data_IF_943110092066
#
_entry.id   IF_943110092066
#
_cell.length_a   1.000
_cell.length_b   1.000
_cell.length_c   1.000
_cell.angle_alpha   90.00
_cell.angle_beta   90.00
_cell.angle_gamma   90.00
#
_symmetry.space_group_name_H-M   'P 1'
#
loop_
_entity.id
_entity.type
_entity.pdbx_description
1 polymer ?
#
# COMPACT_ATOMS: atom_id res chain seq x y z
N UNK A 1 -9.94 -21.82 1.01
CA UNK A 1 -10.48 -22.64 1.87
C UNK A 1 -11.18 -21.14 3.10
N UNK A 2 -12.86 -21.68 2.52
CA UNK A 2 -13.84 -20.81 3.68
C UNK A 2 -13.50 -20.73 4.98
N UNK A 3 -13.39 -22.00 5.72
CA UNK A 3 -13.05 -22.31 6.85
C UNK A 3 -11.75 -20.81 7.11
N UNK A 4 -10.77 -21.05 6.92
CA UNK A 4 -10.07 -20.20 6.79
C UNK A 4 -10.38 -18.91 6.64
N UNK A 5 -11.07 -18.22 6.09
CA UNK A 5 -11.35 -17.01 5.65
C UNK A 5 -12.73 -16.63 7.04
N UNK A 6 -13.23 -17.46 7.58
CA UNK A 6 -14.20 -17.51 8.69
C UNK A 6 -13.14 -17.29 10.01
N UNK A 7 -12.21 -18.24 10.26
CA UNK A 7 -11.18 -17.95 11.14
C UNK A 7 -10.75 -16.59 11.37
N UNK A 8 -10.09 -16.05 10.33
CA UNK A 8 -9.38 -14.40 10.52
C UNK A 8 -10.57 -13.47 10.87
N UNK A 9 -11.49 -13.59 10.31
CA UNK A 9 -12.83 -12.74 11.10
C UNK A 9 -12.85 -13.06 12.03
N UNK A 10 -12.98 -13.67 12.63
CA UNK A 10 -13.73 -14.44 14.22
C UNK A 10 -12.08 -13.81 14.93
N UNK A 11 -11.08 -13.53 14.52
CA UNK A 11 -9.72 -13.17 15.61
C UNK A 11 -9.56 -11.52 15.40
N UNK A 12 -10.37 -10.80 14.49
CA UNK A 12 -10.31 -9.84 14.09
C UNK A 12 -10.92 -8.55 14.85
N UNK A 13 -12.33 -8.81 15.68
CA UNK A 13 -12.58 -8.43 16.69
C UNK A 13 -11.72 -8.44 18.04
N UNK A 14 -10.84 -9.26 18.21
CA UNK A 14 -10.31 -9.46 19.48
C UNK A 14 -8.96 -8.85 19.19
N UNK A 15 -8.52 -8.59 17.86
CA UNK A 15 -6.89 -7.91 17.84
C UNK A 15 -7.41 -6.69 17.43
N UNK A 16 -6.24 -5.68 17.88
CA UNK A 16 -6.51 -4.15 17.56
C UNK A 16 -6.41 -3.86 16.01
N UNK A 17 -7.33 -3.47 15.48
CA UNK A 17 -6.72 -3.97 13.88
C UNK A 17 -5.93 -2.99 13.71
N UNK A 18 -4.95 -3.07 12.68
CA UNK A 18 -4.03 -2.26 12.08
C UNK A 18 -4.46 -1.36 10.60
N UNK A 19 -4.35 -0.61 10.77
CA UNK A 19 -5.21 0.47 9.55
C UNK A 19 -4.11 1.07 9.02
N UNK A 20 -4.40 1.10 7.69
CA UNK A 20 -3.15 1.90 6.71
C UNK A 20 -2.58 3.76 7.36
N UNK A 21 -3.79 4.15 8.00
CA UNK A 21 -3.52 5.30 8.48
C UNK A 21 -2.45 5.20 9.74
N UNK A 22 -2.80 3.68 10.58
CA UNK A 22 -1.93 3.32 11.83
C UNK A 22 -0.12 2.85 10.60
N UNK A 23 -0.49 2.39 9.88
CA UNK A 23 1.05 2.25 8.75
C UNK A 23 1.31 3.61 8.17
N UNK A 24 0.72 4.59 7.96
CA UNK A 24 0.87 6.00 7.56
C UNK A 24 1.83 6.50 8.82
N UNK A 25 1.31 6.58 10.21
CA UNK A 25 2.19 7.15 11.47
C UNK A 25 3.24 6.58 11.57
N UNK A 26 3.44 5.10 11.72
CA UNK A 26 4.62 4.21 12.21
C UNK A 26 5.96 4.24 10.83
N UNK A 27 5.45 4.84 9.56
CA UNK A 27 6.07 4.72 8.53
C UNK A 27 6.70 6.57 9.17
N UNK A 28 6.37 7.69 9.63
CA UNK A 28 6.60 8.65 9.52
C UNK A 28 7.14 8.99 10.97
N UNK A 29 7.48 8.06 12.00
CA UNK A 29 7.81 7.55 12.91
C UNK A 29 9.35 7.30 12.99
N UNK A 30 9.14 5.81 11.98
CA UNK A 30 10.36 5.33 11.61
C UNK A 30 11.04 6.80 10.71
N UNK A 31 10.82 6.99 10.28
CA UNK A 31 11.84 8.16 9.82
C UNK A 31 12.52 8.73 10.35
N UNK A 32 12.06 9.26 11.53
CA UNK A 32 13.05 10.00 12.34
C UNK A 32 14.23 9.09 13.60
N UNK A 33 14.15 8.61 13.29
CA UNK A 33 15.51 6.97 13.60
C UNK A 33 16.67 7.23 12.60
N UNK A 34 17.47 6.20 13.36
CA UNK A 34 18.60 6.57 12.33
C UNK A 34 18.28 5.29 11.26
N UNK A 35 19.80 5.75 10.56
CA UNK A 35 19.09 4.92 8.93
C UNK A 35 19.60 3.18 9.18
N UNK A 36 20.86 3.64 10.44
CA UNK A 36 21.17 1.95 11.11
C UNK A 36 19.83 1.34 11.63
N UNK A 37 18.99 1.91 12.26
CA UNK A 37 17.83 1.49 12.82
C UNK A 37 16.36 1.25 12.61
N UNK A 38 16.71 1.90 11.17
CA UNK A 38 15.53 2.30 10.59
C UNK A 38 15.31 1.45 8.93
N UNK A 39 15.06 0.96 8.42
CA UNK A 39 14.71 0.31 6.95
C UNK A 39 13.97 1.31 6.58
N UNK A 40 12.79 1.95 6.87
CA UNK A 40 11.95 3.08 6.55
C UNK A 40 13.01 4.05 6.29
N UNK A 41 13.97 4.38 6.71
CA UNK A 41 14.72 5.59 7.54
C UNK A 41 15.30 5.55 6.11
N UNK A 42 16.70 4.57 5.84
CA UNK A 42 17.42 4.37 5.24
C UNK A 42 17.04 4.46 3.36
N UNK A 43 15.61 3.78 3.27
CA UNK A 43 15.07 4.06 2.41
C UNK A 43 14.88 5.54 1.65
N UNK A 44 14.35 6.52 2.68
CA UNK A 44 13.98 7.27 2.19
C UNK A 44 14.92 8.36 2.28
N UNK A 45 16.41 8.25 3.04
CA UNK A 45 17.46 9.03 2.49
C UNK A 45 18.01 8.12 1.21
N UNK A 46 17.99 7.02 0.55
CA UNK A 46 18.31 7.01 -0.55
C UNK A 46 17.44 7.41 -1.68
N UNK A 47 16.45 8.06 -1.66
CA UNK A 47 15.53 9.06 -2.63
C UNK A 47 14.60 8.52 -3.46
N UNK A 48 13.61 9.22 -4.17
CA UNK A 48 12.52 9.24 -4.57
C UNK A 48 13.15 7.84 -5.11
N UNK A 49 14.08 7.28 -6.29
CA UNK A 49 14.33 6.86 -7.48
C UNK A 49 14.51 5.00 -6.91
N UNK A 50 15.12 5.15 -5.62
CA UNK A 50 15.10 3.88 -4.86
C UNK A 50 13.70 3.66 -4.61
N UNK A 51 12.69 4.36 -3.94
CA UNK A 51 11.72 4.21 -3.31
C UNK A 51 10.71 3.73 -4.43
N UNK A 52 10.32 4.41 -5.56
CA UNK A 52 9.81 3.68 -6.48
C UNK A 52 10.22 2.20 -7.11
N UNK A 53 11.29 2.13 -7.34
CA UNK A 53 12.17 1.26 -7.90
C UNK A 53 11.49 -0.17 -6.76
N UNK A 54 11.71 0.40 -5.19
CA UNK A 54 10.98 -1.07 -4.59
C UNK A 54 9.45 -0.85 -4.80
N UNK A 55 9.08 -0.01 -4.85
CA UNK A 55 7.49 -0.50 -5.20
C UNK A 55 7.33 -0.91 -6.18
N UNK A 56 7.76 -0.92 -7.25
CA UNK A 56 7.55 -1.32 -8.62
C UNK A 56 8.14 -3.00 -8.36
N UNK A 57 9.29 -3.51 -7.38
CA UNK A 57 9.55 -5.05 -7.43
C UNK A 57 8.34 -5.55 -6.54
N UNK A 58 7.63 -4.80 -5.41
CA UNK A 58 6.97 -5.24 -4.94
C UNK A 58 5.95 -5.47 -5.53
N UNK A 59 5.21 -4.67 -6.92
CA UNK A 59 4.14 -4.68 -7.22
C UNK A 59 4.37 -6.06 -8.37
N UNK A 60 5.47 -6.20 -8.69
CA UNK A 60 5.32 -7.32 -9.58
C UNK A 60 5.36 -8.74 -8.64
N UNK A 61 5.88 -8.45 -7.32
CA UNK A 61 6.20 -10.18 -6.75
C UNK A 61 4.85 -10.47 -6.23
N UNK A 62 3.45 -9.08 -6.11
CA UNK A 62 2.18 -9.32 -5.98
C UNK A 62 1.27 -9.71 -6.64
N UNK A 63 1.89 -9.48 -8.19
CA UNK A 63 1.11 -9.78 -9.20
C UNK A 63 1.49 -11.14 -9.66
N UNK A 64 2.42 -11.81 -9.77
CA UNK A 64 3.26 -13.04 -9.82
C UNK A 64 2.71 -13.94 -8.58
N UNK A 65 2.57 -13.96 -7.30
CA UNK A 65 2.01 -13.81 -6.51
C UNK A 65 0.44 -14.40 -6.72
N UNK A 66 -0.17 -13.30 -7.05
CA UNK A 66 -1.55 -13.72 -7.64
C UNK A 66 -2.16 -14.94 -8.40
N UNK A 67 -0.98 -14.90 -9.24
CA UNK A 67 -1.27 -15.90 -10.61
C UNK A 67 -0.78 -17.64 -9.95
N UNK A 68 0.33 -17.67 -9.30
CA UNK A 68 0.41 -18.72 -9.08
C UNK A 68 1.24 -19.40 -7.57
N UNK A 69 1.34 -18.73 -7.01
CA UNK A 69 1.36 -19.15 -5.38
C UNK A 69 -0.05 -19.39 -4.62
N UNK A 70 -0.05 -19.40 -3.20
CA UNK A 70 -1.04 -19.20 -2.47
C UNK A 70 -1.37 -17.84 -1.79
N UNK A 71 -2.43 -18.08 -1.17
CA UNK A 71 -3.43 -16.93 -0.53
C UNK A 71 -2.16 -15.93 0.52
N UNK A 72 -1.58 -17.21 0.70
CA UNK A 72 -0.67 -16.35 2.15
C UNK A 72 0.39 -15.69 1.68
N UNK A 73 1.06 -16.24 0.23
CA UNK A 73 2.14 -15.12 -0.29
C UNK A 73 1.42 -14.24 -1.03
N UNK A 74 0.09 -14.25 -1.29
CA UNK A 74 -0.73 -13.23 -2.02
C UNK A 74 -0.58 -11.98 -0.59
N UNK A 75 -1.05 -12.42 0.40
CA UNK A 75 -1.20 -11.47 1.77
C UNK A 75 0.25 -10.81 2.21
N UNK A 76 1.71 -11.67 2.03
CA UNK A 76 2.78 -11.15 2.43
C UNK A 76 2.86 -10.54 1.61
N UNK A 77 2.98 -10.54 0.32
CA UNK A 77 3.51 -9.30 -0.65
C UNK A 77 2.80 -8.44 -1.12
N UNK A 78 1.48 -9.12 -0.74
CA UNK A 78 0.18 -6.88 -0.60
C UNK A 78 0.83 -5.97 0.19
N UNK A 79 1.08 -6.61 1.83
CA UNK A 79 1.60 -6.36 2.62
C UNK A 79 2.83 -5.55 2.57
N UNK A 80 4.00 -6.12 1.79
CA UNK A 80 5.02 -5.15 1.48
C UNK A 80 4.63 -4.30 0.49
N UNK A 81 3.57 -4.44 -0.42
CA UNK A 81 3.38 -2.92 -1.48
C UNK A 81 3.10 -2.22 -1.26
N UNK A 82 1.99 -2.17 -0.34
CA UNK A 82 1.25 -1.11 0.85
C UNK A 82 2.53 -0.41 1.26
N UNK A 83 3.02 -1.16 1.88
CA UNK A 83 4.44 -0.81 2.62
C UNK A 83 4.82 0.04 2.03
N UNK A 84 5.60 -0.11 1.09
CA UNK A 84 6.66 0.20 -0.42
C UNK A 84 5.94 1.60 -0.75
N UNK A 85 4.23 1.43 -1.10
CA UNK A 85 3.39 2.22 -1.48
C UNK A 85 3.34 3.89 -0.38
N UNK A 86 3.30 3.59 0.47
CA UNK A 86 3.53 4.19 2.08
C UNK A 86 4.98 5.13 2.17
N UNK A 87 5.85 4.73 1.48
CA UNK A 87 7.60 5.19 1.50
C UNK A 87 7.55 5.92 0.56
N UNK A 88 6.90 5.88 -0.69
CA UNK A 88 6.67 6.30 -2.02
C UNK A 88 5.83 7.93 -1.68
N UNK A 89 4.69 7.38 -1.07
CA UNK A 89 4.09 8.82 -1.14
C UNK A 89 4.79 9.60 0.03
N UNK A 90 5.21 8.91 0.83
CA UNK A 90 6.22 9.88 2.47
C UNK A 90 7.37 10.87 1.57
N UNK A 91 8.16 9.81 0.41
CA UNK A 91 9.34 11.01 -0.02
C UNK A 91 8.71 11.81 -0.72
N UNK A 92 7.73 11.90 -1.57
CA UNK A 92 6.67 12.61 -2.85
C UNK A 92 6.32 13.68 -1.46
N UNK A 93 5.88 13.65 -0.45
CA UNK A 93 5.00 14.75 0.42
C UNK A 93 3.93 14.41 0.34
N UNK A 94 3.10 13.28 -0.36
CA UNK A 94 1.82 12.82 -0.35
C UNK A 94 0.95 12.29 0.63
N UNK A 95 0.30 13.05 1.07
CA UNK A 95 -0.49 12.05 2.37
C UNK A 95 -1.67 10.70 2.06
N UNK A 96 -1.94 9.54 2.92
CA UNK A 96 -2.79 8.81 2.83
C UNK A 96 -3.93 9.49 2.53
N UNK A 97 -4.61 10.68 3.10
CA UNK A 97 -5.84 11.07 3.09
C UNK A 97 -6.40 11.84 1.64
N UNK A 98 -5.07 12.38 0.96
CA UNK A 98 -5.26 12.76 0.00
C UNK A 98 -5.73 11.54 -1.27
N UNK A 99 -5.21 10.48 -1.19
CA UNK A 99 -5.09 9.42 -2.04
C UNK A 99 -6.71 8.92 -1.66
N UNK A 100 -7.12 8.76 -0.40
CA UNK A 100 -8.68 8.43 -0.09
C UNK A 100 -9.42 9.08 -0.71
N UNK A 101 -9.29 10.79 -0.65
CA UNK A 101 -10.17 11.31 -0.96
C UNK A 101 -10.32 11.04 -2.52
N UNK A 102 -8.99 11.20 -3.27
CA UNK A 102 -9.26 10.51 -4.55
C UNK A 102 -10.39 9.57 -5.10
N UNK A 103 -9.83 8.72 -4.41
CA UNK A 103 -11.04 7.18 -4.36
C UNK A 103 -12.34 7.42 -3.87
N UNK A 104 -12.33 8.20 -2.94
CA UNK A 104 -13.91 8.92 -2.99
C UNK A 104 -14.41 9.29 -3.87
N UNK A 105 -13.76 10.23 -4.36
CA UNK A 105 -14.37 11.12 -5.85
C UNK A 105 -14.20 10.11 -6.99
N UNK A 106 -13.98 9.28 -6.78
CA UNK A 106 -13.91 8.09 -8.34
C UNK A 106 -15.07 7.13 -8.16
N UNK A 107 -15.13 7.04 -6.58
CA UNK A 107 -16.18 6.23 -6.50
C UNK A 107 -17.67 6.27 -6.50
N UNK A 108 -17.82 7.80 -6.99
CA UNK A 108 -19.46 8.08 -6.77
C UNK A 108 -19.38 7.85 -8.83
N UNK A 109 -18.71 7.74 -9.13
CA UNK A 109 -19.39 7.13 -10.73
C UNK A 109 -19.33 5.65 -11.24
N UNK A 110 -19.98 5.51 -12.67
CA UNK A 110 -19.70 4.12 -12.41
C UNK A 110 -18.60 3.93 -13.21
N UNK A 111 -17.93 2.61 -13.39
CA UNK A 111 -16.83 2.44 -14.07
C UNK A 111 -17.32 2.28 -15.01
N UNK A 112 -17.52 2.77 -16.05
CA UNK A 112 -17.81 3.69 -17.52
C UNK A 112 -17.46 5.05 -17.76
N UNK A 113 -18.19 5.58 -16.69
CA UNK A 113 -18.32 7.08 -16.57
C UNK A 113 -17.08 7.53 -16.21
N UNK A 114 -16.27 6.78 -15.41
CA UNK A 114 -14.81 7.10 -14.94
C UNK A 114 -13.90 6.89 -15.99
N UNK A 115 -13.73 5.45 -16.57
CA UNK A 115 -13.16 5.35 -17.83
C UNK A 115 -12.91 6.34 -19.01
N UNK A 116 -14.22 6.49 -18.85
CA UNK A 116 -14.24 7.62 -20.01
C UNK A 116 -13.53 9.00 -19.66
N UNK A 117 -13.48 9.60 -18.31
CA UNK A 117 -13.26 11.08 -17.97
C UNK A 117 -11.66 10.46 -18.02
N UNK A 118 -11.08 9.22 -17.93
CA UNK A 118 -9.23 9.04 -17.54
C UNK A 118 -9.27 9.62 -19.31
N UNK A 119 -9.58 8.70 -19.37
CA UNK A 119 -9.15 8.58 -21.26
C UNK A 119 -9.50 10.25 -21.77
N UNK A 120 -10.30 11.18 -21.32
CA UNK A 120 -10.19 12.51 -21.66
C UNK A 120 -8.95 13.32 -20.67
N UNK A 121 -8.07 12.51 -19.82
CA UNK A 121 -7.68 13.37 -19.34
C UNK A 121 -5.94 13.25 -19.83
N UNK A 122 -5.84 11.82 -20.59
CA UNK A 122 -4.51 11.53 -21.58
C UNK A 122 -4.53 12.10 -22.47
N UNK A 123 -5.81 12.71 -23.07
CA UNK A 123 -5.90 13.20 -24.53
C UNK A 123 -5.19 14.91 -24.39
#
# INVERSE_FOLDING_TARGET
MVGDDNRWTCYLPAMKKFSLADLEKRVAARAKASADESYTRALLDAGVEKCAKKLGEEALETSLAAVGQSKKHVIAEAADLLYHLMIVLKVRGVRLAQVEAELGKRTVQSGHAEKASRGKRKG
#
